data_IF_205938725578
#
_entry.id   IF_205938725578
#
_cell.length_a   1.000
_cell.length_b   1.000
_cell.length_c   1.000
_cell.angle_alpha   90.00
_cell.angle_beta   90.00
_cell.angle_gamma   90.00
#
_symmetry.space_group_name_H-M   'P 1'
#
loop_
_entity.id
_entity.type
_entity.pdbx_description
1 polymer ?
#
# COMPACT_ATOMS: atom_id res chain seq x y z
N UNK A 1 -6.44 18.65 -19.95
CA UNK A 1 -8.17 18.28 -19.99
C UNK A 1 -7.88 17.87 -18.69
N UNK A 2 -8.87 17.84 -18.04
CA UNK A 2 -9.07 17.67 -16.22
C UNK A 2 -8.66 16.42 -15.66
N UNK A 3 -7.96 16.19 -14.29
CA UNK A 3 -7.55 15.54 -13.97
C UNK A 3 -8.73 14.99 -13.09
N UNK A 4 -8.99 13.69 -13.71
CA UNK A 4 -9.62 12.51 -13.01
C UNK A 4 -9.63 12.34 -11.23
N UNK A 5 -9.59 13.25 -10.84
CA UNK A 5 -9.58 13.00 -9.39
C UNK A 5 -10.59 11.54 -9.06
N UNK A 6 -10.17 10.67 -8.69
CA UNK A 6 -10.52 9.72 -7.93
C UNK A 6 -11.87 10.24 -6.96
N UNK A 7 -12.97 10.77 -6.80
CA UNK A 7 -14.39 10.85 -6.54
C UNK A 7 -14.17 10.64 -5.05
N UNK A 8 -13.30 10.55 -4.08
CA UNK A 8 -13.27 9.56 -2.80
C UNK A 8 -12.08 10.61 -1.48
N UNK A 9 -11.40 11.32 -2.37
CA UNK A 9 -10.32 12.02 -1.75
C UNK A 9 -10.38 13.52 -1.42
N UNK A 10 -11.76 13.47 -0.71
CA UNK A 10 -11.96 15.08 -0.15
C UNK A 10 -12.80 14.97 1.14
N UNK A 11 -11.90 14.46 2.41
CA UNK A 11 -12.50 15.29 3.65
C UNK A 11 -12.60 16.73 3.41
N UNK A 12 -13.82 17.15 3.16
CA UNK A 12 -14.03 18.68 3.50
C UNK A 12 -13.07 19.34 4.66
N UNK A 13 -12.39 20.60 4.58
CA UNK A 13 -11.82 21.08 5.35
C UNK A 13 -12.84 21.51 6.38
N UNK A 14 -12.97 21.06 7.74
CA UNK A 14 -13.80 20.70 8.82
C UNK A 14 -14.51 19.69 8.55
N UNK A 15 -14.31 18.35 8.19
CA UNK A 15 -15.08 17.57 8.71
C UNK A 15 -14.15 16.26 9.82
N UNK A 16 -15.23 15.85 10.54
CA UNK A 16 -14.80 14.96 12.04
C UNK A 16 -13.57 14.08 11.15
N UNK A 17 -12.37 13.82 11.56
CA UNK A 17 -12.02 12.48 11.73
C UNK A 17 -12.81 11.48 11.76
N UNK A 18 -12.22 10.34 10.96
CA UNK A 18 -12.91 9.32 11.11
C UNK A 18 -12.64 8.41 12.18
N UNK A 19 -13.68 7.93 12.34
CA UNK A 19 -13.21 6.87 13.69
C UNK A 19 -12.50 5.51 12.93
N UNK A 20 -11.26 5.29 13.15
CA UNK A 20 -10.29 4.07 13.13
C UNK A 20 -10.48 2.88 13.98
N UNK A 21 -11.11 2.23 13.28
CA UNK A 21 -11.04 0.64 14.18
C UNK A 21 -9.64 0.00 14.17
N UNK A 22 -9.07 0.47 15.05
CA UNK A 22 -7.44 -0.22 14.96
C UNK A 22 -7.33 -1.56 15.36
N UNK A 23 -8.33 -2.45 15.59
CA UNK A 23 -8.38 -3.64 16.24
C UNK A 23 -8.48 -4.92 14.78
N UNK A 24 -9.39 -4.12 14.08
CA UNK A 24 -9.50 -4.90 12.60
C UNK A 24 -7.95 -5.41 12.33
N UNK A 25 -8.13 -6.66 11.61
CA UNK A 25 -7.08 -7.37 11.09
C UNK A 25 -5.83 -6.83 10.65
N UNK A 26 -6.41 -5.81 9.42
CA UNK A 26 -5.49 -5.64 8.42
C UNK A 26 -4.62 -4.25 8.82
N UNK A 27 -4.88 -3.77 10.05
CA UNK A 27 -3.94 -2.77 10.97
C UNK A 27 -3.21 -3.38 12.11
N UNK A 28 -3.07 -4.93 12.04
CA UNK A 28 -1.98 -5.03 12.86
C UNK A 28 -1.18 -4.59 13.06
N UNK A 29 0.04 -4.65 11.58
CA UNK A 29 0.99 -3.80 11.27
C UNK A 29 1.06 -2.06 11.53
N UNK A 30 0.36 -1.49 11.50
CA UNK A 30 0.07 -0.47 11.70
C UNK A 30 -0.38 0.01 12.90
N UNK A 31 -1.00 -0.28 14.13
CA UNK A 31 -2.26 -0.39 15.01
C UNK A 31 -1.46 0.77 16.06
N UNK A 32 0.18 0.44 16.71
CA UNK A 32 0.69 1.33 17.30
C UNK A 32 0.99 2.45 17.17
N UNK A 33 1.29 2.28 15.56
CA UNK A 33 2.43 4.09 15.61
C UNK A 33 0.96 4.97 15.00
N UNK A 34 -0.04 4.66 14.07
CA UNK A 34 -1.32 4.77 13.80
C UNK A 34 -2.45 5.06 14.70
N UNK A 35 -2.56 4.28 16.20
CA UNK A 35 -3.39 5.21 17.13
C UNK A 35 -2.76 6.18 17.64
N UNK A 36 -0.66 6.43 17.96
CA UNK A 36 -0.62 7.15 18.80
C UNK A 36 -0.56 8.94 17.57
N UNK A 37 -0.82 8.18 16.13
CA UNK A 37 -0.29 9.58 15.75
C UNK A 37 -2.19 10.36 15.45
N UNK A 38 -3.05 8.88 15.56
CA UNK A 38 -4.65 9.39 15.50
C UNK A 38 -4.68 10.40 16.66
N UNK A 39 -4.51 9.73 17.92
CA UNK A 39 -4.52 10.53 19.21
C UNK A 39 -4.02 11.69 18.90
N UNK A 40 -3.21 11.96 18.46
CA UNK A 40 -2.54 13.78 18.57
C UNK A 40 -3.68 14.32 17.72
N UNK A 41 -4.10 13.69 16.29
CA UNK A 41 -4.84 14.48 15.46
C UNK A 41 -6.07 14.83 16.30
N UNK A 42 -6.82 13.68 16.97
CA UNK A 42 -8.11 14.35 17.59
C UNK A 42 -7.62 15.30 18.64
N UNK A 43 -6.93 15.22 19.30
CA UNK A 43 -6.15 16.44 20.24
C UNK A 43 -5.85 17.86 19.54
N UNK A 44 -6.69 17.66 18.30
CA UNK A 44 -6.18 18.88 17.48
C UNK A 44 -4.61 19.40 16.65
N UNK A 45 -3.35 18.04 16.81
CA UNK A 45 -2.52 18.73 15.87
C UNK A 45 -2.92 18.41 14.91
N UNK A 46 -1.63 19.01 13.96
CA UNK A 46 -1.69 18.60 12.50
C UNK A 46 -1.62 17.29 12.12
N UNK A 47 -1.64 16.74 11.04
CA UNK A 47 -1.58 15.60 10.76
C UNK A 47 0.44 14.97 10.60
N UNK A 48 0.45 16.33 10.11
CA UNK A 48 2.06 16.64 9.77
C UNK A 48 2.96 16.72 11.11
N UNK A 49 2.95 17.07 12.06
CA UNK A 49 3.08 17.56 13.26
C UNK A 49 3.02 15.97 13.88
N UNK A 50 1.55 15.51 14.16
CA UNK A 50 1.46 14.19 14.90
C UNK A 50 2.12 13.20 14.02
N UNK A 51 2.23 12.46 12.80
CA UNK A 51 3.51 12.34 12.25
C UNK A 51 4.84 12.18 12.54
N UNK A 52 5.35 13.40 12.88
CA UNK A 52 7.02 13.73 13.29
C UNK A 52 7.04 13.61 14.91
N UNK A 53 5.95 13.80 15.42
CA UNK A 53 6.31 13.33 16.66
C UNK A 53 5.87 11.73 17.31
N UNK A 54 5.47 11.23 16.78
CA UNK A 54 4.68 9.33 16.74
C UNK A 54 6.43 8.47 16.56
N UNK A 55 6.75 8.72 15.98
CA UNK A 55 8.07 8.36 15.54
C UNK A 55 9.23 8.75 14.35
N UNK A 56 10.46 8.53 14.44
CA UNK A 56 11.50 9.55 13.68
C UNK A 56 10.90 8.61 12.13
N UNK A 57 11.50 9.33 11.05
CA UNK A 57 11.41 8.83 9.91
C UNK A 57 12.82 9.65 9.63
N UNK A 58 13.05 9.55 8.64
CA UNK A 58 14.40 9.65 7.57
C UNK A 58 13.86 10.85 7.15
N UNK A 59 12.31 11.61 6.54
CA UNK A 59 11.96 12.65 6.36
C UNK A 59 11.24 13.41 7.52
N UNK A 60 10.92 14.87 6.99
CA UNK A 60 10.44 15.83 8.48
C UNK A 60 9.03 15.75 7.29
N UNK A 61 7.60 15.54 8.07
CA UNK A 61 6.20 16.14 7.35
C UNK A 61 5.97 17.27 7.56
N UNK A 62 5.53 18.35 6.39
CA UNK A 62 5.56 19.52 6.62
C UNK A 62 3.87 20.22 6.15
N UNK A 63 3.01 20.80 6.76
CA UNK A 63 1.87 21.34 5.86
C UNK A 63 1.82 22.06 4.06
N UNK A 64 1.08 21.29 3.61
CA UNK A 64 0.89 21.34 2.23
C UNK A 64 0.42 23.21 2.08
N UNK A 65 1.57 23.34 1.15
CA UNK A 65 2.17 24.56 0.25
C UNK A 65 3.68 25.07 1.19
N UNK A 66 4.16 24.26 2.44
CA UNK A 66 5.86 24.72 2.34
C UNK A 66 6.49 24.71 1.09
N UNK A 67 7.07 25.85 1.03
CA UNK A 67 8.06 25.77 -0.34
C UNK A 67 8.95 24.37 -0.37
N UNK A 68 9.21 23.25 -1.76
CA UNK A 68 9.87 22.13 -2.25
C UNK A 68 11.20 23.48 -2.97
N UNK A 69 12.16 22.39 -2.57
CA UNK A 69 12.97 22.71 -3.37
C UNK A 69 12.98 23.00 -4.94
N UNK A 70 12.04 21.75 -5.33
CA UNK A 70 12.15 21.31 -6.97
C UNK A 70 10.73 21.80 -6.94
N UNK A 71 10.26 22.36 -8.37
CA UNK A 71 8.95 22.69 -8.69
C UNK A 71 7.48 21.55 -8.63
N UNK A 72 8.17 20.09 -8.62
CA UNK A 72 7.24 18.75 -8.69
C UNK A 72 7.36 17.86 -7.71
N UNK A 73 6.43 17.53 -6.89
CA UNK A 73 6.21 17.06 -5.79
C UNK A 73 7.47 15.72 -5.49
N UNK A 74 7.57 14.90 -6.02
CA UNK A 74 8.56 14.05 -6.14
C UNK A 74 9.80 13.99 -6.04
N UNK A 75 9.89 15.23 -6.74
CA UNK A 75 11.38 15.70 -6.54
C UNK A 75 12.15 16.31 -5.86
N UNK A 76 10.93 17.76 -5.15
CA UNK A 76 10.99 18.17 -3.95
C UNK A 76 11.02 17.34 -2.68
N UNK A 77 10.22 15.82 -2.58
CA UNK A 77 10.63 15.38 -1.49
C UNK A 77 12.06 15.03 -1.53
N UNK A 78 12.29 14.18 -2.77
CA UNK A 78 13.42 13.86 -2.74
C UNK A 78 14.63 14.82 -2.16
N UNK A 79 14.57 16.40 -2.54
CA UNK A 79 16.00 16.79 -2.52
C UNK A 79 15.81 17.98 -1.32
N UNK A 80 14.45 17.91 -0.92
CA UNK A 80 14.46 18.52 0.85
C UNK A 80 14.46 17.34 1.68
N UNK A 81 14.18 16.21 1.76
CA UNK A 81 13.58 15.38 2.94
C UNK A 81 12.32 15.60 3.05
N UNK A 82 11.83 16.61 2.66
CA UNK A 82 10.39 17.20 3.36
C UNK A 82 9.01 16.79 2.63
N UNK A 83 7.57 16.34 2.97
CA UNK A 83 6.88 15.76 2.65
C UNK A 83 5.46 16.72 2.95
N UNK A 84 5.10 17.36 1.78
CA UNK A 84 3.97 17.87 2.16
C UNK A 84 3.01 17.49 2.13
N UNK A 85 1.81 17.10 3.37
CA UNK A 85 1.08 16.27 4.26
C UNK A 85 -0.19 17.47 4.34
N UNK A 86 -1.24 17.20 4.10
CA UNK A 86 -2.56 17.77 4.17
C UNK A 86 -3.39 17.20 5.74
N UNK A 87 -3.96 18.02 6.24
CA UNK A 87 -4.71 16.80 7.21
C UNK A 87 -6.05 15.96 6.79
N UNK A 88 -5.59 15.22 6.06
CA UNK A 88 -6.65 14.15 6.08
C UNK A 88 -5.82 12.82 5.95
N UNK A 89 -6.92 11.45 5.75
CA UNK A 89 -6.32 10.40 5.96
C UNK A 89 -5.46 9.49 4.86
N UNK A 90 -5.14 10.17 3.33
CA UNK A 90 -4.65 9.92 2.49
C UNK A 90 -3.16 9.94 3.28
N UNK A 91 -3.10 11.31 3.13
CA UNK A 91 -1.90 11.79 3.69
C UNK A 91 -1.06 11.05 5.06
N UNK A 92 -1.75 11.08 5.84
CA UNK A 92 -1.79 10.58 7.34
C UNK A 92 -1.64 9.09 7.19
N UNK A 93 -2.12 8.27 5.97
CA UNK A 93 -1.72 6.70 5.84
C UNK A 93 -0.14 6.72 4.97
N UNK A 94 0.00 7.85 4.23
CA UNK A 94 0.84 7.91 3.35
C UNK A 94 2.17 8.50 4.65
N UNK A 95 2.21 8.90 5.48
CA UNK A 95 2.56 9.05 6.67
C UNK A 95 3.22 7.93 7.36
N UNK A 96 2.27 6.97 7.85
CA UNK A 96 2.47 5.79 8.35
C UNK A 96 3.50 5.01 6.97
N UNK A 97 2.88 4.88 5.96
CA UNK A 97 3.99 4.08 4.94
C UNK A 97 5.11 4.33 5.09
N UNK A 98 5.29 6.28 4.85
CA UNK A 98 7.42 6.48 5.12
C UNK A 98 7.66 6.07 6.97
N UNK A 99 7.06 5.88 7.61
CA UNK A 99 7.94 5.44 8.98
C UNK A 99 7.95 3.51 8.87
N UNK A 100 7.04 3.19 8.55
CA UNK A 100 7.37 1.56 8.01
C UNK A 100 8.09 1.15 7.12
N UNK A 101 8.17 1.98 5.43
CA UNK A 101 8.96 1.29 5.28
C UNK A 101 9.84 2.65 4.29
N UNK A 102 10.82 3.43 5.19
CA UNK A 102 11.18 4.21 4.69
C UNK A 102 12.26 4.32 3.43
N UNK A 103 12.99 3.17 3.27
CA UNK A 103 13.75 2.75 2.29
C UNK A 103 13.00 2.51 0.45
N UNK A 104 12.03 1.56 0.67
CA UNK A 104 11.03 1.31 -0.09
C UNK A 104 10.19 2.50 -0.71
N UNK A 105 9.66 3.78 0.26
CA UNK A 105 9.10 4.82 -0.04
C UNK A 105 10.19 6.19 -0.54
N UNK A 106 11.53 5.81 -0.45
CA UNK A 106 12.18 7.04 -0.93
C UNK A 106 12.68 5.89 -2.59
N UNK A 107 12.83 5.18 -2.54
CA UNK A 107 13.23 4.33 -3.60
C UNK A 107 12.25 4.62 -4.70
N UNK A 108 10.85 4.46 -4.45
CA UNK A 108 9.99 4.96 -5.20
C UNK A 108 9.81 5.89 -5.64
N UNK A 109 9.98 7.37 -4.50
CA UNK A 109 9.64 8.45 -4.84
C UNK A 109 11.08 9.09 -5.89
N UNK A 110 12.24 8.20 -5.73
CA UNK A 110 13.48 8.33 -6.54
C UNK A 110 13.06 7.73 -7.84
N UNK A 111 12.52 6.62 -7.94
CA UNK A 111 12.01 6.14 -9.85
C UNK A 111 10.97 6.86 -10.18
N UNK A 112 10.25 7.62 -9.59
CA UNK A 112 9.19 8.45 -10.36
C UNK A 112 9.16 9.76 -10.88
N UNK A 113 10.32 10.50 -9.62
CA UNK A 113 10.85 11.55 -9.77
C UNK A 113 11.82 12.04 -11.35
N UNK A 114 12.94 10.25 -11.73
CA UNK A 114 13.86 10.13 -12.37
C UNK A 114 12.68 9.80 -13.71
N UNK A 115 11.65 9.18 -13.46
CA UNK A 115 10.83 8.67 -14.30
C UNK A 115 9.97 10.20 -15.19
N UNK A 116 9.85 11.33 -14.64
CA UNK A 116 9.51 12.55 -14.77
C UNK A 116 10.24 13.77 -15.41
N UNK A 117 11.31 13.30 -15.15
CA UNK A 117 12.38 13.99 -15.21
C UNK A 117 13.19 13.44 -16.94
N UNK A 118 12.73 12.10 -17.67
CA UNK A 118 12.90 11.81 -18.30
C UNK A 118 11.64 12.18 -19.37
N UNK A 119 10.37 11.93 -18.87
CA UNK A 119 8.99 11.85 -19.89
C UNK A 119 8.72 12.73 -20.20
N UNK A 120 9.01 13.87 -19.15
CA UNK A 120 8.12 15.58 -19.05
C UNK A 120 6.80 15.57 -18.15
N UNK A 121 6.45 16.62 -17.75
CA UNK A 121 5.09 16.44 -17.11
C UNK A 121 3.78 16.78 -17.69
N UNK A 122 3.83 16.52 -18.77
CA UNK A 122 2.11 16.94 -20.01
C UNK A 122 2.21 15.63 -20.81
N UNK A 123 3.27 14.72 -20.66
CA UNK A 123 2.43 13.37 -21.50
C UNK A 123 2.21 12.19 -20.91
N UNK A 124 1.77 11.05 -21.63
CA UNK A 124 0.77 10.50 -21.09
C UNK A 124 1.66 9.68 -20.28
N UNK A 125 1.78 9.01 -19.00
CA UNK A 125 2.54 8.71 -18.03
C UNK A 125 3.05 7.20 -18.44
N UNK A 126 4.22 7.44 -18.49
CA UNK A 126 5.62 5.83 -18.63
C UNK A 126 4.83 4.74 -17.89
N UNK A 127 5.20 3.26 -18.33
CA UNK A 127 5.10 2.07 -17.51
C UNK A 127 5.35 2.32 -16.46
N UNK A 128 6.85 2.55 -16.05
CA UNK A 128 7.25 2.69 -14.99
C UNK A 128 6.72 3.82 -13.92
N UNK A 129 6.17 4.93 -14.26
CA UNK A 129 5.43 6.24 -13.67
C UNK A 129 3.95 5.67 -13.16
N UNK A 130 3.57 4.60 -14.36
CA UNK A 130 2.04 4.20 -13.87
C UNK A 130 2.43 2.73 -12.67
N UNK A 131 3.08 1.96 -12.85
CA UNK A 131 3.24 1.12 -12.38
C UNK A 131 3.83 1.24 -10.97
N UNK A 132 4.67 2.77 -10.94
CA UNK A 132 4.93 3.23 -9.36
C UNK A 132 3.85 3.51 -8.76
N UNK A 133 3.16 4.23 -9.37
CA UNK A 133 1.66 4.81 -8.87
C UNK A 133 0.96 3.73 -8.32
N UNK A 134 0.64 2.88 -9.24
CA UNK A 134 -0.04 1.53 -8.51
C UNK A 134 0.09 0.84 -7.31
N UNK A 135 1.54 1.32 -7.39
CA UNK A 135 1.96 0.29 -6.40
C UNK A 135 1.82 0.89 -5.02
N UNK A 136 2.09 2.51 -4.95
CA UNK A 136 2.10 3.00 -4.04
C UNK A 136 0.83 3.29 -3.23
N UNK A 137 0.09 3.47 -4.19
CA UNK A 137 -1.09 3.86 -4.04
C UNK A 137 -2.36 2.48 -3.82
N UNK A 138 -1.77 1.40 -4.13
CA UNK A 138 -2.43 -0.17 -3.70
C UNK A 138 -1.82 -1.39 -3.65
N UNK A 139 -0.55 -1.03 -3.12
CA UNK A 139 0.89 -2.27 -3.22
C UNK A 139 0.37 -2.97 -2.26
N UNK A 140 1.01 -4.33 -2.07
CA UNK A 140 1.03 -5.01 -0.97
C UNK A 140 1.89 -6.14 -1.31
N UNK A 141 2.61 -6.96 -0.23
CA UNK A 141 3.80 -8.36 -0.43
C UNK A 141 3.23 -8.93 0.34
N UNK A 142 3.71 -10.02 -0.55
CA UNK A 142 2.90 -11.61 -0.34
C UNK A 142 4.45 -12.36 0.51
N UNK A 143 4.45 -12.94 1.03
CA UNK A 143 5.48 -13.98 1.55
C UNK A 143 4.45 -15.14 1.86
N UNK A 144 4.77 -16.54 1.49
CA UNK A 144 4.16 -17.54 2.22
C UNK A 144 4.50 -18.59 0.94
N UNK A 145 3.62 -19.92 1.46
CA UNK A 145 3.71 -21.16 0.60
C UNK A 145 3.64 -21.19 -1.10
N UNK A 146 4.46 -21.73 -1.75
CA UNK A 146 4.73 -21.90 -3.08
C UNK A 146 2.99 -21.99 -3.76
N UNK A 147 1.54 -23.00 -3.15
CA UNK A 147 0.89 -23.57 -3.47
C UNK A 147 -0.11 -21.99 -3.53
N UNK A 148 0.23 -21.43 -2.49
CA UNK A 148 -1.20 -19.80 -2.19
C UNK A 148 -0.60 -18.93 -3.57
N UNK A 149 0.79 -19.03 -3.72
CA UNK A 149 1.14 -18.29 -4.63
C UNK A 149 0.89 -18.50 -6.26
N UNK A 150 1.04 -19.79 -6.05
CA UNK A 150 0.70 -20.38 -7.80
C UNK A 150 -1.20 -20.27 -7.70
N UNK A 151 -2.02 -20.27 -6.74
CA UNK A 151 -3.55 -19.95 -6.88
C UNK A 151 -3.52 -18.63 -6.63
N UNK A 152 -2.69 -17.39 -6.23
CA UNK A 152 -2.98 -16.32 -6.38
C UNK A 152 -2.78 -15.99 -8.24
N UNK A 153 -1.25 -16.22 -8.50
CA UNK A 153 -1.04 -16.08 -9.46
C UNK A 153 -2.20 -16.31 -11.11
N UNK A 154 -2.33 -17.64 -10.72
CA UNK A 154 -3.66 -18.06 -11.53
C UNK A 154 -4.84 -17.39 -11.49
N UNK A 155 -5.15 -16.90 -10.48
CA UNK A 155 -6.49 -16.29 -9.96
C UNK A 155 -7.50 -17.21 -9.69
N UNK A 156 -6.82 -18.68 -9.33
CA UNK A 156 -7.68 -19.65 -8.36
C UNK A 156 -7.82 -18.84 -7.20
N UNK A 157 -9.47 -18.95 -7.26
CA UNK A 157 -9.63 -18.03 -6.01
C UNK A 157 -10.60 -19.25 -5.08
N UNK A 158 -10.60 -20.25 -5.31
CA UNK A 158 -11.54 -21.42 -4.69
C UNK A 158 -10.36 -22.37 -4.38
N UNK A 159 -9.10 -22.50 -5.28
CA UNK A 159 -7.76 -23.07 -4.49
C UNK A 159 -7.30 -22.31 -3.69
N UNK A 160 -6.93 -20.61 -3.83
CA UNK A 160 -6.60 -19.79 -2.99
C UNK A 160 -6.89 -19.55 -1.24
N UNK A 161 -8.22 -19.22 -1.32
CA UNK A 161 -9.35 -19.01 -0.15
C UNK A 161 -9.65 -20.19 0.55
N UNK A 162 -9.61 -21.25 -0.34
CA UNK A 162 -10.95 -22.35 0.11
C UNK A 162 -10.13 -23.69 0.45
N UNK A 163 -9.87 -24.08 -0.73
CA UNK A 163 -8.94 -25.19 -0.55
C UNK A 163 -7.75 -25.03 0.29
N UNK A 164 -6.87 -24.41 -0.03
CA UNK A 164 -5.71 -24.29 0.60
C UNK A 164 -5.60 -23.13 2.24
N UNK A 165 -7.27 -22.36 2.63
CA UNK A 165 -7.19 -21.97 3.70
C UNK A 165 -6.40 -21.77 4.69
N UNK A 166 -5.56 -22.99 5.55
CA UNK A 166 -5.01 -23.57 6.23
C UNK A 166 -3.75 -23.26 6.16
N UNK A 167 -3.14 -23.39 4.68
CA UNK A 167 -1.84 -22.72 4.45
C UNK A 167 -1.48 -21.57 4.39
N UNK A 168 -2.51 -20.38 5.14
CA UNK A 168 -2.51 -18.79 5.26
C UNK A 168 -1.97 -18.89 6.58
N UNK A 169 -2.03 -19.76 7.41
CA UNK A 169 -1.38 -19.49 8.61
C UNK A 169 0.56 -19.58 8.52
N UNK A 170 0.69 -19.57 7.76
CA UNK A 170 2.33 -19.74 6.91
C UNK A 170 2.22 -18.11 6.23
N UNK A 171 1.50 -17.79 5.96
CA UNK A 171 1.66 -16.68 5.06
C UNK A 171 1.38 -15.18 5.62
N UNK A 172 2.08 -14.26 4.80
CA UNK A 172 2.19 -12.73 5.62
C UNK A 172 1.83 -12.17 4.32
N UNK A 173 0.78 -11.35 4.36
CA UNK A 173 0.36 -9.85 3.31
C UNK A 173 0.32 -8.68 4.43
N UNK A 174 1.70 -8.09 3.63
CA UNK A 174 2.10 -6.77 4.14
C UNK A 174 1.74 -6.06 3.03
N UNK A 175 0.72 -4.73 3.76
CA UNK A 175 0.26 -3.86 3.04
C UNK A 175 1.39 -2.35 3.16
N UNK A 176 1.38 -1.78 1.60
CA UNK A 176 1.57 -0.92 1.97
C UNK A 176 1.34 0.51 0.89
N UNK A 177 0.18 0.17 0.06
CA UNK A 177 -0.72 1.46 -0.76
C UNK A 177 -1.33 2.09 0.45
N UNK A 178 -1.08 3.33 0.25
CA UNK A 178 -1.64 4.25 1.55
C UNK A 178 -3.03 4.15 1.43
N UNK A 179 -3.72 4.50 -0.06
CA UNK A 179 -4.63 4.52 -0.51
C UNK A 179 -5.60 3.24 -0.31
N UNK A 180 -4.75 2.04 -0.28
CA UNK A 180 -5.28 0.79 0.15
C UNK A 180 -5.90 0.94 1.17
N UNK A 181 -5.02 2.00 2.51
CA UNK A 181 -5.40 1.81 3.90
C UNK A 181 -6.06 2.44 3.66
N UNK A 182 -6.46 3.62 3.27
CA UNK A 182 -7.77 4.77 3.01
C UNK A 182 -8.84 3.74 3.02
N UNK A 183 -8.96 2.95 1.60
CA UNK A 183 -10.40 2.05 1.66
C UNK A 183 -10.42 1.51 2.67
N UNK A 184 -9.46 1.07 3.46
CA UNK A 184 -9.73 0.10 4.47
C UNK A 184 -10.52 0.15 5.67
N UNK A 185 -10.90 1.89 5.70
CA UNK A 185 -11.46 2.26 6.67
C UNK A 185 -12.84 2.18 6.58
N UNK A 186 -13.39 1.92 5.29
CA UNK A 186 -14.69 1.73 4.95
C UNK A 186 -14.57 0.40 4.00
N UNK A 187 -14.65 -0.83 4.88
CA UNK A 187 -14.20 -2.22 3.83
C UNK A 187 -15.43 -2.33 3.18
N UNK A 188 -14.72 -2.91 1.69
CA UNK A 188 -16.38 -3.53 0.48
C UNK A 188 -15.26 -4.24 -0.38
N UNK A 189 -16.22 -5.48 -0.14
CA UNK A 189 -15.56 -6.27 -0.64
C UNK A 189 -14.54 -6.53 -1.47
N UNK A 190 -15.02 -5.42 -2.72
CA UNK A 190 -14.24 -5.26 -4.17
C UNK A 190 -12.96 -4.32 -3.88
N UNK A 191 -12.28 -4.27 -2.72
CA UNK A 191 -11.35 -3.90 -2.88
C UNK A 191 -9.92 -4.58 -3.10
N UNK A 192 -8.74 -4.23 -3.79
CA UNK A 192 -7.86 -5.06 -4.48
C UNK A 192 -6.73 -4.52 -4.31
N UNK A 193 -5.36 -5.11 -3.92
CA UNK A 193 -4.44 -4.99 -3.85
C UNK A 193 -3.31 -5.04 -5.23
N UNK A 194 -2.25 -4.60 -5.16
CA UNK A 194 -1.57 -4.68 -6.22
C UNK A 194 -0.16 -5.74 -5.62
N UNK A 195 -0.16 -7.12 -5.53
CA UNK A 195 1.16 -7.61 -5.08
C UNK A 195 2.31 -7.78 -5.67
N UNK A 196 3.14 -7.92 -5.14
CA UNK A 196 4.57 -8.28 -5.17
C UNK A 196 4.70 -9.54 -4.28
N UNK A 197 5.47 -10.61 -5.06
CA UNK A 197 6.07 -12.05 -4.26
C UNK A 197 7.44 -11.42 -3.76
N UNK A 198 7.42 -11.86 -2.65
CA UNK A 198 8.58 -11.98 -1.76
C UNK A 198 9.19 -12.84 -1.55
N UNK A 199 10.30 -14.09 -1.66
CA UNK A 199 10.79 -14.87 -1.13
C UNK A 199 10.77 -15.44 0.34
N UNK A 200 9.86 -16.37 1.02
CA UNK A 200 9.58 -16.62 2.29
C UNK A 200 10.88 -16.95 2.99
N UNK A 201 11.95 -17.45 2.53
CA UNK A 201 13.36 -17.45 3.01
C UNK A 201 13.92 -16.30 4.13
N UNK A 202 13.10 -15.25 3.72
CA UNK A 202 13.60 -13.75 4.20
C UNK A 202 12.79 -14.38 5.81
N UNK A 203 11.42 -14.40 5.73
CA UNK A 203 10.96 -14.79 7.04
C UNK A 203 11.01 -15.37 8.21
N UNK A 204 11.86 -16.51 7.59
CA UNK A 204 12.24 -17.76 8.23
C UNK A 204 13.32 -17.46 8.71
N UNK A 205 14.15 -16.76 8.44
CA UNK A 205 15.47 -16.12 9.29
C UNK A 205 14.97 -14.51 10.39
N UNK A 206 14.13 -13.77 10.15
CA UNK A 206 13.77 -13.35 11.01
C UNK A 206 12.32 -13.46 12.28
N UNK A 207 12.74 -13.80 13.41
CA UNK A 207 11.73 -13.91 14.41
C UNK A 207 10.82 -12.97 15.17
N UNK A 208 12.07 -12.15 15.03
CA UNK A 208 11.51 -10.85 16.04
C UNK A 208 11.11 -9.79 14.13
N UNK A 209 9.79 -8.94 15.01
CA UNK A 209 8.42 -8.88 14.29
C UNK A 209 9.51 -7.18 13.24
N UNK A 210 10.18 -6.21 14.00
CA UNK A 210 10.99 -5.12 13.56
C UNK A 210 11.69 -5.46 12.44
N UNK A 211 12.36 -6.53 12.98
CA UNK A 211 13.64 -7.48 12.11
C UNK A 211 12.96 -7.90 10.55
N UNK A 212 12.13 -8.79 10.61
CA UNK A 212 11.12 -8.51 9.68
C UNK A 212 10.59 -7.48 9.05
N UNK A 213 9.64 -6.72 9.46
CA UNK A 213 9.49 -5.59 8.55
C UNK A 213 10.80 -4.69 8.02
N UNK A 214 11.75 -4.12 8.21
CA UNK A 214 12.96 -4.08 8.33
C UNK A 214 13.91 -5.06 7.00
N UNK A 215 13.58 -5.56 6.73
CA UNK A 215 14.06 -6.91 6.21
C UNK A 215 12.78 -6.83 4.61
N UNK A 216 11.64 -6.59 5.01
CA UNK A 216 10.66 -6.14 4.03
C UNK A 216 11.11 -4.54 3.33
N UNK A 217 11.53 -4.11 3.97
CA UNK A 217 11.51 -2.77 3.45
C UNK A 217 12.94 -2.17 2.52
N UNK A 218 14.08 -3.40 3.09
CA UNK A 218 15.01 -3.00 2.00
C UNK A 218 14.93 -4.19 1.15
N UNK A 219 14.20 -5.41 1.14
CA UNK A 219 13.42 -6.21 -0.09
C UNK A 219 13.20 -5.28 -1.04
N UNK A 220 12.05 -4.59 -0.69
CA UNK A 220 11.01 -3.54 -1.74
C UNK A 220 12.02 -3.05 -2.20
N UNK A 221 12.87 -1.40 -1.53
CA UNK A 221 13.65 -0.99 -1.70
C UNK A 221 14.91 -1.42 -2.63
N UNK A 222 15.35 -2.90 -2.51
CA UNK A 222 16.17 -3.37 -4.03
C UNK A 222 15.64 -3.48 -4.61
N UNK A 223 13.75 -3.75 -5.07
CA UNK A 223 12.89 -4.60 -6.20
C UNK A 223 12.24 -3.48 -6.84
N UNK A 224 12.00 -2.74 -6.00
CA UNK A 224 11.72 -1.89 -6.84
C UNK A 224 12.29 -0.40 -7.84
N UNK A 225 12.97 -1.60 -9.16
CA UNK A 225 13.74 -0.77 -9.94
C UNK A 225 12.91 -0.31 -11.40
N UNK A 226 13.34 1.16 -11.73
CA UNK A 226 12.38 1.03 -13.56
C UNK A 226 12.19 -0.45 -13.71
N UNK A 227 13.58 -0.99 -14.60
CA UNK A 227 13.13 -1.98 -15.18
C UNK A 227 11.55 -3.03 -15.09
N UNK A 228 12.23 -3.36 -13.45
CA UNK A 228 10.89 -4.64 -13.01
C UNK A 228 9.80 -3.97 -12.83
N UNK A 229 9.05 -2.63 -12.27
CA UNK A 229 8.02 -1.74 -12.56
C UNK A 229 7.66 -1.55 -14.17
N UNK A 230 8.62 -1.95 -15.19
CA UNK A 230 8.09 -1.33 -16.18
C UNK A 230 7.38 -3.25 -16.71
N UNK A 231 7.24 -4.05 -16.05
CA UNK A 231 7.42 -5.02 -16.82
C UNK A 231 5.97 -5.25 -15.73
N UNK A 232 5.38 -4.42 -14.93
CA UNK A 232 3.95 -4.47 -14.49
C UNK A 232 3.97 -6.09 -13.54
N UNK A 233 4.79 -5.93 -12.45
CA UNK A 233 5.22 -7.58 -12.27
C UNK A 233 4.13 -7.67 -10.88
N UNK A 234 2.84 -7.28 -10.42
CA UNK A 234 1.81 -6.94 -10.06
C UNK A 234 0.89 -8.23 -10.37
N UNK A 235 0.45 -9.07 -9.11
CA UNK A 235 -0.91 -9.63 -9.37
C UNK A 235 -1.88 -8.74 -8.26
N UNK A 236 -3.03 -9.38 -8.77
CA UNK A 236 -4.20 -8.32 -8.31
C UNK A 236 -4.43 -9.50 -6.82
N UNK A 237 -5.06 -8.89 -5.83
CA UNK A 237 -5.95 -9.69 -4.46
C UNK A 237 -6.38 -9.08 -4.06
N UNK A 238 -7.90 -9.21 -4.07
CA UNK A 238 -9.18 -8.98 -3.28
C UNK A 238 -8.42 -9.17 -2.00
N UNK A 239 -8.53 -8.51 -1.09
CA UNK A 239 -8.08 -8.33 0.31
C UNK A 239 -8.99 -8.83 1.18
N UNK A 240 -10.32 -8.44 1.06
CA UNK A 240 -11.24 -9.12 1.90
C UNK A 240 -11.54 -10.38 2.03
N UNK A 241 -10.67 -11.36 0.59
CA UNK A 241 -10.69 -12.46 0.70
C UNK A 241 -10.01 -13.24 1.80
N UNK A 242 -8.97 -12.78 2.00
CA UNK A 242 -7.75 -12.95 3.10
C UNK A 242 -8.24 -13.72 4.24
N UNK A 243 -7.90 -15.15 4.42
CA UNK A 243 -9.03 -15.51 5.63
C UNK A 243 -8.24 -14.51 6.81
N UNK A 244 -9.00 -15.02 8.08
CA UNK A 244 -8.92 -14.41 9.16
C UNK A 244 -9.41 -12.55 8.97
N UNK A 245 -9.25 -11.87 7.67
CA UNK A 245 -9.70 -10.72 7.77
C UNK A 245 -11.31 -9.86 7.56
N UNK A 246 -11.52 -11.03 7.25
CA UNK A 246 -13.08 -10.00 7.56
C UNK A 246 -14.42 -11.12 7.40
N UNK A 247 -14.67 -10.97 8.52
CA UNK A 247 -16.03 -12.23 8.76
C UNK A 247 -16.65 -13.29 7.75
N UNK A 248 -17.45 -12.12 6.37
CA UNK A 248 -18.02 -12.65 5.88
C UNK A 248 -17.11 -13.71 4.82
N UNK A 249 -16.03 -13.76 5.16
CA UNK A 249 -15.15 -14.30 4.24
C UNK A 249 -15.28 -15.88 4.65
N UNK A 250 -15.58 -16.06 5.96
CA UNK A 250 -15.54 -17.42 6.45
C UNK A 250 -16.18 -18.60 5.51
N UNK A 251 -17.46 -17.75 5.10
CA UNK A 251 -18.67 -18.67 4.42
C UNK A 251 -18.03 -18.76 3.03
N UNK A 252 -17.68 -19.92 2.53
CA UNK A 252 -16.91 -20.37 1.04
C UNK A 252 -17.83 -19.66 -0.15
N UNK A 253 -19.66 -19.56 0.14
CA UNK A 253 -19.96 -18.81 -0.97
C UNK A 253 -19.65 -17.27 -1.68
N UNK A 254 -18.73 -16.67 -0.43
CA UNK A 254 -18.22 -15.57 0.13
C UNK A 254 -17.53 -15.33 -1.68
N UNK A 255 -16.69 -16.27 -1.74
CA UNK A 255 -15.77 -16.29 -3.10
C UNK A 255 -16.71 -16.67 -4.26
N UNK A 256 -17.62 -16.79 -4.40
CA UNK A 256 -18.63 -16.85 -5.39
C UNK A 256 -18.84 -15.64 -6.19
N UNK A 257 -18.48 -14.91 -5.61
CA UNK A 257 -19.31 -12.98 -6.22
C UNK A 257 -18.51 -13.00 -7.55
N UNK A 258 -18.64 -13.28 -8.56
CA UNK A 258 -17.50 -13.05 -10.17
C UNK A 258 -17.33 -11.90 -10.26
N UNK A 259 -18.33 -10.79 -9.59
CA UNK A 259 -17.79 -9.41 -10.14
C UNK A 259 -16.71 -8.72 -8.94
N UNK A 260 -16.00 -9.48 -7.94
CA UNK A 260 -14.74 -8.98 -7.50
C UNK A 260 -13.68 -10.58 -7.39
N UNK A 261 -14.44 -11.84 -7.36
CA UNK A 261 -13.54 -12.95 -8.01
C UNK A 261 -13.66 -13.37 -9.19
N UNK A 262 -13.22 -12.25 -10.07
CA UNK A 262 -12.58 -12.76 -11.40
C UNK A 262 -11.64 -13.59 -11.71
N UNK A 263 -11.99 -15.07 -12.68
CA UNK A 263 -11.12 -15.81 -12.63
C UNK A 263 -10.10 -15.23 -13.66
N UNK A 264 -8.94 -16.01 -13.89
CA UNK A 264 -8.13 -15.16 -15.31
C UNK A 264 -8.91 -15.58 -16.95
N UNK A 265 -8.56 -14.81 -17.60
CA UNK A 265 -9.39 -15.07 -18.76
C UNK A 265 -8.82 -16.17 -19.13
N UNK A 266 -9.45 -17.07 -19.98
CA UNK A 266 -9.05 -18.57 -20.66
C UNK A 266 -8.22 -17.48 -21.78
N UNK A 267 -7.31 -18.24 -22.32
CA UNK A 267 -6.60 -17.57 -23.55
C UNK A 267 -7.61 -17.95 -24.58
N UNK A 268 -8.50 -17.39 -26.10
CA UNK A 268 -9.27 -17.43 -26.95
C UNK A 268 -8.35 -19.17 -27.38
N UNK A 269 -9.20 -20.43 -27.40
CA UNK A 269 -9.08 -21.64 -27.80
C UNK A 269 -8.63 -21.62 -29.32
N UNK A 270 -8.30 -22.19 -29.66
CA UNK A 270 -7.53 -22.36 -31.36
C UNK A 270 -8.49 -22.31 -31.98
#
# INVERSE_FOLDING_TARGET
MAEAASAQDAVLPGAAWPALDWAAPWWEDWRDTGHAAEARVLHGASVADALNEVRAAPVRFVPQGAPLAAGHYESGIRASGRVPTRDNLHDFFNGLVWHRYPQAKAQLNRVQAEAIAADGIGGRRGPVRDAATVFDENGAVFAGPEVLWQALAARDWQALFVNHRAAWAEARLELFGHALLGKLVSPRKGITAHVLRRPLAIENIASDPVVAANATDAWLAGHLTPARLAAKPFVPLPVLGVPGWWPANEAPAFYDDLRVFRPARKPPSP
#
